data_IF_102007796501
#
_entry.id   IF_102007796501
#
_cell.length_a   1.000
_cell.length_b   1.000
_cell.length_c   1.000
_cell.angle_alpha   90.00
_cell.angle_beta   90.00
_cell.angle_gamma   90.00
#
_symmetry.space_group_name_H-M   'P 1'
#
loop_
_entity.id
_entity.type
_entity.pdbx_description
1 polymer ?
#
# COMPACT_ATOMS: atom_id res chain seq x y z
N UNK A 1 8.32 -4.79 -7.38
CA UNK A 1 8.75 -3.49 -7.68
C UNK A 1 9.51 -2.89 -6.51
N UNK A 2 10.38 -1.76 -6.04
CA UNK A 2 11.17 -1.09 -5.33
C UNK A 2 10.14 -0.36 -4.34
N UNK A 3 9.28 0.17 -4.88
CA UNK A 3 8.49 0.73 -4.22
C UNK A 3 7.47 0.46 -3.35
N UNK A 4 7.16 -0.46 -3.31
CA UNK A 4 6.50 -1.57 -2.72
C UNK A 4 6.49 -2.49 -1.83
N UNK A 5 8.32 -2.38 -1.49
CA UNK A 5 8.66 -3.30 -0.39
C UNK A 5 8.66 -2.67 0.95
N UNK A 6 8.61 -3.32 1.65
CA UNK A 6 8.42 -3.68 3.07
C UNK A 6 9.37 -2.45 3.64
N UNK A 7 10.70 -2.59 3.50
CA UNK A 7 11.59 -1.50 3.96
C UNK A 7 11.46 -0.75 3.50
N UNK A 8 10.91 -0.04 1.98
CA UNK A 8 10.77 0.91 1.53
C UNK A 8 9.47 1.59 1.80
N UNK A 9 8.69 0.82 2.10
CA UNK A 9 6.89 1.14 2.84
C UNK A 9 7.02 1.33 4.24
N UNK A 10 7.63 1.01 5.06
CA UNK A 10 7.88 1.20 6.39
C UNK A 10 8.36 2.39 6.67
N UNK A 11 9.83 3.15 6.27
CA UNK A 11 10.47 4.21 5.86
C UNK A 11 9.42 5.49 5.54
N UNK A 12 8.95 4.90 4.37
CA UNK A 12 7.47 5.97 3.65
C UNK A 12 6.30 6.12 4.75
N UNK A 13 5.85 5.13 5.41
CA UNK A 13 4.85 5.21 6.43
C UNK A 13 5.15 5.76 7.97
N UNK A 14 6.39 6.19 8.25
CA UNK A 14 6.95 6.62 9.34
C UNK A 14 7.09 7.76 9.02
N UNK A 15 7.53 8.71 7.82
CA UNK A 15 7.62 10.21 7.09
C UNK A 15 6.28 10.25 7.45
N UNK A 16 5.46 9.93 6.69
CA UNK A 16 3.74 10.39 6.43
C UNK A 16 3.47 10.38 7.64
N UNK A 17 3.36 9.92 8.32
CA UNK A 17 3.21 9.78 10.12
C UNK A 17 3.24 10.63 10.69
N UNK A 18 4.98 11.20 11.00
CA UNK A 18 5.60 12.03 11.14
C UNK A 18 4.95 13.60 10.62
N UNK A 19 4.93 13.41 9.46
CA UNK A 19 4.97 14.58 9.31
C UNK A 19 2.63 14.66 8.94
N UNK A 20 2.17 13.69 9.46
CA UNK A 20 0.60 14.56 10.15
C UNK A 20 0.76 14.43 10.99
N UNK A 21 1.65 13.94 12.18
CA UNK A 21 1.53 14.61 13.52
C UNK A 21 2.02 16.00 13.92
N UNK A 22 3.19 16.47 12.72
CA UNK A 22 3.83 17.60 13.01
C UNK A 22 2.76 19.01 12.87
N UNK A 23 1.52 18.52 11.53
CA UNK A 23 0.39 19.01 11.35
C UNK A 23 -0.72 18.97 12.19
N UNK A 24 -0.64 18.71 13.52
CA UNK A 24 -1.56 18.78 14.58
C UNK A 24 -2.89 17.31 14.20
N UNK A 25 -2.46 16.06 13.59
CA UNK A 25 -3.20 15.45 12.64
C UNK A 25 -2.60 14.36 13.40
N UNK A 26 -3.04 14.19 14.71
CA UNK A 26 -2.27 12.77 15.26
C UNK A 26 -3.04 11.90 15.06
N UNK A 27 -3.95 11.76 15.23
CA UNK A 27 -5.29 10.80 15.42
C UNK A 27 -5.28 10.32 14.02
N UNK A 28 -5.21 10.81 13.12
CA UNK A 28 -4.59 10.09 11.40
C UNK A 28 -3.73 9.46 11.48
N UNK A 29 -2.43 10.08 12.29
CA UNK A 29 -0.99 9.42 12.15
C UNK A 29 -1.27 8.00 12.89
N UNK A 30 -1.72 7.75 14.22
CA UNK A 30 -2.37 6.71 14.89
C UNK A 30 -3.01 5.59 14.33
N UNK A 31 -3.98 6.28 13.63
CA UNK A 31 -4.91 5.49 12.62
C UNK A 31 -4.57 4.74 11.18
N UNK A 32 -3.20 5.43 10.76
CA UNK A 32 -2.22 4.59 9.80
C UNK A 32 -1.54 4.02 10.53
N UNK A 33 -1.00 3.99 11.40
CA UNK A 33 -0.15 3.03 11.99
C UNK A 33 -0.92 1.86 12.42
N UNK A 34 -1.97 2.01 12.73
CA UNK A 34 -2.96 0.87 12.99
C UNK A 34 -3.17 0.22 11.90
N UNK A 35 -3.80 0.77 10.78
CA UNK A 35 -4.23 0.16 9.71
C UNK A 35 -3.24 -0.37 8.83
N UNK A 36 -1.72 0.11 9.21
CA UNK A 36 -0.85 -0.39 8.54
C UNK A 36 -0.27 -1.90 9.01
N UNK A 37 0.11 -1.79 10.22
CA UNK A 37 0.40 -2.99 10.80
C UNK A 37 -0.46 -4.44 11.06
N UNK A 38 -1.67 -3.49 11.25
CA UNK A 38 -3.06 -4.26 10.99
C UNK A 38 -2.99 -5.15 9.29
N UNK A 39 -2.59 -4.35 8.66
CA UNK A 39 -2.49 -4.46 6.94
C UNK A 39 -1.63 -5.64 6.66
N UNK A 40 -0.61 -5.62 7.29
CA UNK A 40 1.06 -6.45 7.45
C UNK A 40 0.16 -7.86 7.90
N UNK A 41 -0.28 -7.96 9.53
CA UNK A 41 -0.70 -9.04 10.08
C UNK A 41 -1.89 -9.70 8.97
N UNK A 42 -2.72 -8.94 8.47
CA UNK A 42 -3.72 -9.91 7.91
C UNK A 42 -2.95 -10.28 6.93
N UNK A 43 -1.96 -9.71 5.43
CA UNK A 43 -1.27 -10.01 4.59
C UNK A 43 -0.25 -11.30 5.31
N UNK A 44 -0.02 -11.61 6.36
CA UNK A 44 0.92 -12.22 6.57
C UNK A 44 0.02 -13.91 7.16
N UNK A 45 -1.42 -13.30 7.66
CA UNK A 45 -1.94 -14.90 8.27
C UNK A 45 -2.59 -15.02 6.89
N UNK A 46 -3.12 -14.40 5.83
CA UNK A 46 -3.69 -14.85 4.70
C UNK A 46 -2.57 -15.75 3.87
N UNK A 47 -1.31 -15.15 3.99
CA UNK A 47 -0.54 -15.70 3.40
C UNK A 47 0.12 -17.62 3.67
N UNK A 48 -0.39 -17.39 5.19
CA UNK A 48 -0.45 -18.66 5.56
C UNK A 48 -1.19 -19.63 5.37
N UNK A 49 -2.54 -19.21 5.40
CA UNK A 49 -3.97 -20.14 5.29
C UNK A 49 -4.22 -20.31 4.18
N UNK A 50 -4.33 -19.49 3.23
CA UNK A 50 -5.07 -18.90 1.87
C UNK A 50 -4.40 -19.96 1.04
N UNK A 51 -4.73 -20.96 0.16
CA UNK A 51 -3.99 -21.95 -0.58
C UNK A 51 -3.77 -20.87 -2.07
N UNK A 52 -2.89 -20.25 -1.84
CA UNK A 52 -2.63 -19.54 -3.50
C UNK A 52 -1.61 -18.94 -3.89
N UNK A 53 -1.49 -20.09 -4.73
CA UNK A 53 0.18 -19.81 -5.46
C UNK A 53 0.59 -19.22 -6.28
N UNK A 54 1.43 -18.81 -6.21
CA UNK A 54 2.04 -17.44 -6.89
C UNK A 54 2.52 -17.92 -8.53
N UNK A 55 3.08 -17.29 -8.71
CA UNK A 55 3.49 -16.72 -10.16
C UNK A 55 4.60 -17.77 -10.12
N UNK A 56 4.58 -18.81 -11.22
CA UNK A 56 5.66 -19.37 -11.26
C UNK A 56 6.98 -18.68 -12.08
N UNK A 57 8.04 -19.40 -11.99
CA UNK A 57 9.40 -18.45 -11.94
C UNK A 57 9.48 -18.26 -14.07
N UNK A 58 9.12 -19.91 -14.39
CA UNK A 58 8.99 -19.55 -15.59
C UNK A 58 8.12 -18.41 -16.28
N UNK A 59 7.55 -17.58 -15.46
CA UNK A 59 6.48 -16.43 -16.29
C UNK A 59 7.30 -15.04 -15.53
N UNK A 60 8.18 -15.38 -14.91
CA UNK A 60 8.77 -14.40 -14.66
C UNK A 60 9.92 -13.73 -15.54
N UNK A 61 9.82 -12.21 -15.57
CA UNK A 61 10.60 -11.41 -16.48
C UNK A 61 12.05 -10.87 -15.48
N UNK A 62 12.86 -10.65 -16.16
CA UNK A 62 14.00 -9.80 -15.33
C UNK A 62 12.82 -8.66 -15.23
N UNK A 63 13.01 -8.46 -13.72
CA UNK A 63 12.91 -7.29 -12.98
C UNK A 63 14.03 -6.73 -11.73
N UNK A 64 13.99 -4.90 -11.34
CA UNK A 64 14.71 -4.48 -10.44
C UNK A 64 14.60 -4.48 -9.44
N UNK A 65 13.98 -5.75 -8.94
CA UNK A 65 13.32 -6.09 -7.60
C UNK A 65 14.11 -6.86 -6.54
N UNK A 66 15.64 -6.61 -6.36
CA UNK A 66 16.84 -7.61 -5.32
C UNK A 66 16.55 -7.67 -4.39
N UNK A 67 15.56 -6.88 -3.67
CA UNK A 67 14.80 -7.40 -2.36
C UNK A 67 13.67 -8.22 -2.00
N UNK A 68 13.01 -8.52 -2.96
CA UNK A 68 11.67 -9.29 -3.40
C UNK A 68 12.11 -11.08 -2.52
N UNK A 69 13.37 -11.36 -2.59
CA UNK A 69 13.52 -12.94 -2.63
C UNK A 69 14.34 -13.10 -1.06
N UNK A 70 13.93 -11.93 -0.20
CA UNK A 70 14.34 -12.30 1.05
C UNK A 70 13.51 -12.95 2.08
N UNK A 71 11.98 -13.11 2.13
CA UNK A 71 11.36 -13.39 2.72
C UNK A 71 10.19 -14.01 2.05
N UNK A 72 10.39 -15.64 2.30
CA UNK A 72 9.47 -16.43 1.35
C UNK A 72 8.63 -16.91 2.47
N UNK A 73 7.12 -17.05 1.73
CA UNK A 73 5.67 -16.93 2.14
C UNK A 73 5.06 -18.10 1.98
N UNK A 74 4.45 -18.90 1.68
CA UNK A 74 4.07 -20.34 1.71
C UNK A 74 3.00 -20.25 0.41
N UNK A 75 2.39 -19.06 0.63
CA UNK A 75 1.06 -18.45 -0.38
C UNK A 75 1.54 -16.90 -0.65
N UNK A 76 1.35 -16.55 -1.59
CA UNK A 76 1.51 -15.26 -2.50
C UNK A 76 0.40 -14.12 -2.56
N UNK A 77 -1.16 -14.66 -1.93
CA UNK A 77 -2.04 -13.87 -1.92
C UNK A 77 -2.05 -13.16 -0.68
N UNK A 78 -2.46 -11.64 -0.27
CA UNK A 78 -2.88 -11.00 -1.24
C UNK A 78 -1.32 -9.95 -1.32
N UNK A 79 -1.21 -9.24 -2.72
CA UNK A 79 -0.15 -8.39 -2.75
C UNK A 79 0.05 -7.36 -1.61
N UNK A 80 1.39 -7.77 -1.02
CA UNK A 80 1.80 -6.33 -0.26
C UNK A 80 1.82 -5.47 -0.55
N UNK A 81 2.80 -5.14 -1.93
CA UNK A 81 2.84 -4.25 -2.86
C UNK A 81 1.86 -3.16 -3.06
N UNK A 82 1.03 -4.21 -3.44
CA UNK A 82 -0.68 -3.02 -4.17
C UNK A 82 -1.66 -2.77 -2.31
N UNK A 83 -1.11 -3.40 -1.60
CA UNK A 83 -1.60 -2.88 -0.35
C UNK A 83 -1.01 -1.66 -0.24
N UNK A 84 0.22 -1.63 0.34
CA UNK A 84 0.93 -0.90 1.06
C UNK A 84 1.11 0.53 -0.21
N UNK A 85 1.29 0.57 -1.18
CA UNK A 85 1.34 2.02 -2.08
C UNK A 85 0.02 2.13 -2.40
N UNK A 86 -1.25 1.67 -1.96
CA UNK A 86 -2.17 2.41 -2.76
C UNK A 86 -2.60 3.19 -1.08
N UNK A 87 -2.30 2.35 -0.13
CA UNK A 87 -2.70 2.69 1.37
C UNK A 87 -1.71 4.26 1.38
N UNK A 88 -0.68 4.03 1.81
CA UNK A 88 0.67 5.49 1.26
C UNK A 88 0.38 6.03 0.56
N UNK A 89 -0.09 6.33 -0.56
CA UNK A 89 -0.25 7.41 -1.74
C UNK A 89 -1.61 8.13 -1.49
N UNK A 90 -2.26 7.39 -0.73
CA UNK A 90 -3.94 8.02 -0.92
C UNK A 90 -3.64 8.41 0.66
N UNK A 91 -2.52 8.56 2.33
CA UNK A 91 -2.50 8.89 2.78
C UNK A 91 -1.38 10.24 2.37
N UNK A 92 -0.34 10.01 1.45
CA UNK A 92 0.52 11.20 1.17
C UNK A 92 -0.35 12.42 0.60
N UNK A 93 -1.49 11.59 0.18
CA UNK A 93 -1.92 12.98 -0.54
C UNK A 93 -2.86 13.92 0.67
N UNK A 94 -2.99 13.54 1.39
CA UNK A 94 -3.22 14.15 2.91
C UNK A 94 -2.36 15.68 3.09
N UNK A 95 -1.03 14.97 2.61
CA UNK A 95 -0.22 16.28 3.15
C UNK A 95 -0.18 17.40 2.15
N UNK A 96 -1.11 17.19 1.26
CA UNK A 96 -1.09 18.14 0.10
C UNK A 96 -1.18 19.70 0.86
N UNK A 97 -0.70 20.91 0.66
CA UNK A 97 -0.42 22.25 0.57
C UNK A 97 -2.17 23.13 0.50
N UNK A 98 -3.03 23.92 1.39
CA UNK A 98 -4.25 23.78 1.05
C UNK A 98 -4.36 24.76 -0.19
N UNK A 99 -3.18 25.76 -0.79
CA UNK A 99 -3.01 26.74 -1.77
C UNK A 99 -2.83 26.42 -2.86
N UNK A 100 -2.29 25.13 -3.49
CA UNK A 100 -1.80 24.80 -4.41
C UNK A 100 -2.03 24.60 -5.62
N UNK A 101 -2.16 24.57 -6.99
CA UNK A 101 -2.72 24.19 -8.13
C UNK A 101 -2.67 22.34 -7.91
N UNK A 102 -1.74 21.87 -7.73
CA UNK A 102 -1.41 20.04 -6.88
C UNK A 102 -2.60 19.93 -6.03
N UNK A 103 -3.54 20.74 -5.44
CA UNK A 103 -4.39 20.34 -4.49
C UNK A 103 -5.50 18.89 -5.19
N UNK A 104 -5.67 19.79 -7.00
CA UNK A 104 -6.50 18.68 -7.36
C UNK A 104 -5.98 17.68 -8.18
N UNK A 105 -4.55 17.44 -8.77
CA UNK A 105 -3.72 17.00 -9.74
C UNK A 105 -3.11 15.78 -8.76
N UNK A 106 -2.65 16.07 -7.65
CA UNK A 106 -1.87 15.42 -7.01
C UNK A 106 -2.43 14.00 -6.43
N UNK A 107 -4.13 13.75 -5.94
CA UNK A 107 -4.74 12.48 -6.03
C UNK A 107 -4.63 11.55 -7.37
N UNK A 108 -4.81 12.63 -8.54
CA UNK A 108 -4.72 11.46 -9.93
C UNK A 108 -3.43 10.58 -10.82
N UNK A 109 -2.88 11.89 -10.25
CA UNK A 109 -0.86 11.30 -10.08
C UNK A 109 -0.77 10.13 -9.68
N UNK A 110 -1.04 10.36 -8.30
CA UNK A 110 -0.52 8.91 -6.98
C UNK A 110 -1.62 7.77 -7.84
N UNK A 111 -3.13 7.99 -7.94
CA UNK A 111 -3.80 7.10 -8.03
C UNK A 111 -3.31 6.29 -9.52
N UNK A 112 -2.78 7.18 -10.89
CA UNK A 112 -2.36 6.49 -11.97
C UNK A 112 -0.61 5.76 -12.10
N UNK A 113 -0.12 6.51 -10.82
CA UNK A 113 1.37 5.47 -10.56
C UNK A 113 1.19 3.96 -9.18
N UNK A 114 -0.38 4.09 -8.56
CA UNK A 114 -0.84 3.20 -8.11
C UNK A 114 -0.90 2.06 -9.06
N UNK A 115 -1.69 2.33 -10.09
CA UNK A 115 -2.59 1.42 -10.91
C UNK A 115 -1.05 1.21 -11.73
N UNK A 116 -0.62 1.95 -12.38
CA UNK A 116 1.04 1.43 -13.24
C UNK A 116 1.86 0.62 -12.39
N UNK A 117 1.95 0.95 -11.29
CA UNK A 117 2.63 -0.50 -10.24
C UNK A 117 1.70 -1.59 -10.48
N UNK A 118 0.23 -1.71 -10.18
CA UNK A 118 -0.32 -3.12 -10.57
C UNK A 118 0.19 -3.54 -11.32
N UNK A 119 -0.07 -2.66 -12.43
CA UNK A 119 -0.17 -3.30 -14.07
C UNK A 119 1.52 -3.50 -14.09
N UNK A 120 2.30 -3.46 -13.42
CA UNK A 120 4.03 -3.25 -13.26
C UNK A 120 4.02 -5.11 -12.48
N UNK A 121 3.66 -5.01 -11.53
CA UNK A 121 3.59 -6.33 -10.61
C UNK A 121 3.20 -7.68 -11.46
N UNK A 122 2.14 -7.43 -11.97
CA UNK A 122 1.11 -8.71 -13.45
C UNK A 122 2.41 -8.43 -14.37
N UNK A 123 2.53 -7.93 -15.22
CA UNK A 123 3.41 -7.63 -16.38
C UNK A 123 5.03 -8.70 -15.97
N UNK A 124 5.37 -7.74 -15.16
CA UNK A 124 6.81 -8.34 -14.64
C UNK A 124 6.79 -10.37 -14.40
N UNK A 125 5.60 -10.58 -13.89
CA UNK A 125 4.78 -11.93 -13.30
C UNK A 125 5.44 -11.47 -11.93
N UNK A 126 5.59 -10.44 -10.92
CA UNK A 126 5.88 -10.56 -9.46
C UNK A 126 4.80 -10.98 -8.77
N UNK A 127 3.41 -11.03 -9.49
CA UNK A 127 1.66 -11.14 -8.94
C UNK A 127 1.02 -11.55 -10.01
N UNK A 128 0.22 -12.42 -9.17
CA UNK A 128 -0.96 -12.60 -10.51
C UNK A 128 -1.93 -11.36 -10.24
N UNK A 129 -2.91 -11.09 -11.34
CA UNK A 129 -4.13 -9.76 -11.35
C UNK A 129 -4.86 -9.96 -9.77
N UNK A 130 -5.42 -11.12 -9.50
CA UNK A 130 -6.30 -11.20 -8.42
C UNK A 130 -5.66 -11.26 -6.97
N UNK A 131 -4.43 -10.86 -6.63
CA UNK A 131 -3.13 -10.97 -6.04
C UNK A 131 -3.18 -9.46 -5.77
N UNK A 132 -3.05 -8.28 -6.75
CA UNK A 132 -3.40 -7.21 -6.95
C UNK A 132 -4.56 -6.21 -6.72
N UNK A 133 -5.37 -7.24 -7.13
CA UNK A 133 -6.96 -6.51 -6.83
C UNK A 133 -7.07 -6.90 -5.42
N UNK A 134 -7.04 -8.06 -4.58
CA UNK A 134 -6.38 -8.46 -3.27
C UNK A 134 -6.09 -7.17 -2.28
N UNK A 135 -4.80 -7.16 -2.72
CA UNK A 135 -4.18 -5.81 -1.89
C UNK A 135 -5.05 -4.61 -2.31
N UNK A 136 -5.46 -3.86 -3.11
CA UNK A 136 -6.00 -2.88 -3.38
C UNK A 136 -7.39 -3.12 -2.67
N UNK A 137 -8.04 -3.99 -2.56
CA UNK A 137 -8.94 -4.40 -1.68
C UNK A 137 -8.95 -4.69 -0.17
N UNK A 138 -8.04 -5.29 0.36
CA UNK A 138 -6.99 -4.28 1.83
C UNK A 138 -7.06 -3.24 1.73
N UNK A 139 -6.12 -2.67 1.41
CA UNK A 139 -6.45 -1.09 1.19
C UNK A 139 -7.22 -0.04 1.26
N UNK A 140 -8.32 -0.39 0.31
CA UNK A 140 -9.30 0.57 0.31
C UNK A 140 -10.48 -0.07 1.60
N UNK A 141 -10.39 -1.28 2.33
CA UNK A 141 -10.46 -1.05 3.85
C UNK A 141 -9.80 -0.47 4.65
N UNK A 142 -9.28 -0.57 4.55
CA UNK A 142 -7.89 0.56 5.51
C UNK A 142 -7.71 1.78 5.56
N UNK A 143 -8.21 2.28 4.18
CA UNK A 143 -8.36 3.49 3.71
C UNK A 143 -9.73 3.98 4.64
N UNK A 144 -11.04 3.42 4.20
CA UNK A 144 -11.87 3.50 4.70
C UNK A 144 -12.13 3.46 5.90
N UNK A 145 -11.61 2.60 6.82
CA UNK A 145 -10.69 3.03 8.05
C UNK A 145 -10.57 4.37 8.86
N UNK A 146 -9.52 4.57 7.81
CA UNK A 146 -8.65 6.22 8.13
C UNK A 146 -9.36 7.17 7.90
N UNK A 147 -10.51 6.67 7.19
CA UNK A 147 -11.12 7.99 6.50
C UNK A 147 -12.50 8.17 7.86
N UNK A 148 -12.87 7.06 8.19
CA UNK A 148 -13.71 7.55 9.52
C UNK A 148 -13.63 7.93 10.76
N UNK A 149 -12.07 7.63 10.83
CA UNK A 149 -11.54 7.78 12.24
C UNK A 149 -10.89 9.51 12.09
N UNK A 150 -10.89 10.00 10.89
CA UNK A 150 -10.39 11.63 10.73
C UNK A 150 -11.51 12.30 10.25
N UNK A 151 -12.55 12.29 10.51
CA UNK A 151 -14.10 12.85 10.87
C UNK A 151 -14.02 13.10 12.09
N UNK A 152 -14.59 14.27 12.49
CA UNK A 152 -14.80 14.95 13.69
C UNK A 152 -15.73 14.24 13.82
N UNK A 153 -16.10 13.72 14.84
CA UNK A 153 -17.71 13.12 15.78
C UNK A 153 -18.80 13.89 15.79
N UNK A 154 -19.73 13.87 14.78
CA UNK A 154 -20.72 14.78 14.14
C UNK A 154 -21.26 15.66 13.04
N UNK A 155 -19.86 15.22 11.90
CA UNK A 155 -20.37 15.43 11.07
C UNK A 155 -21.02 14.93 9.59
#
# INVERSE_FOLDING_TARGET
TIAGNVEVTVVLAVLIAVALARRGRTQLSVALWAVFIGGLAVEWIVKHWLPHPGVPESLRRPGVNILHYLVRTPYSYPSGHAFRTMLLATAASWLRAKTSRWKRLLPYVLGAAVALMGVALVYLGDHWASEVIGGYLLAVLGITLLVLTGRPPGS
#
